data_IF_094076086019
#
_entry.id   IF_094076086019
#
_cell.length_a   1.000
_cell.length_b   1.000
_cell.length_c   1.000
_cell.angle_alpha   90.00
_cell.angle_beta   90.00
_cell.angle_gamma   90.00
#
_symmetry.space_group_name_H-M   'P 1'
#
loop_
_entity.id
_entity.type
_entity.pdbx_description
1 polymer ?
#
# COMPACT_ATOMS: atom_id res chain seq x y z
N UNK A 1 -8.75 -6.00 5.17
CA UNK A 1 -8.08 -7.49 4.41
C UNK A 1 -7.69 -8.37 5.17
N UNK A 2 -7.25 -8.54 6.45
CA UNK A 2 -7.10 -9.67 7.19
C UNK A 2 -8.57 -10.70 7.38
N UNK A 3 -9.48 -9.86 7.47
CA UNK A 3 -10.39 -11.47 7.39
C UNK A 3 -10.73 -11.67 6.07
N UNK A 4 -10.02 -11.06 4.97
CA UNK A 4 -10.00 -12.12 3.64
C UNK A 4 -9.31 -13.50 3.34
N UNK A 5 -7.53 -12.64 3.55
CA UNK A 5 -7.28 -14.10 3.96
C UNK A 5 -6.89 -15.32 5.35
N UNK A 6 -7.83 -14.63 6.45
CA UNK A 6 -7.98 -15.79 7.64
C UNK A 6 -9.74 -16.93 7.11
N UNK A 7 -10.34 -16.34 6.16
CA UNK A 7 -11.53 -16.59 5.59
C UNK A 7 -11.10 -18.35 5.35
N UNK A 8 -11.81 -19.35 5.64
CA UNK A 8 -11.42 -20.43 5.42
C UNK A 8 -12.07 -21.35 4.29
N UNK A 9 -13.01 -20.68 4.13
CA UNK A 9 -14.29 -21.58 2.96
C UNK A 9 -13.52 -21.46 1.52
N UNK A 10 -13.90 -22.05 1.03
CA UNK A 10 -13.60 -21.99 -0.80
C UNK A 10 -14.66 -21.33 -1.51
N UNK A 11 -15.36 -20.48 -1.56
CA UNK A 11 -16.21 -19.75 -1.50
C UNK A 11 -15.77 -18.29 -1.90
N UNK A 12 -14.69 -17.41 -1.54
CA UNK A 12 -14.28 -16.84 -1.26
C UNK A 12 -14.81 -15.11 -2.08
N UNK A 13 -14.76 -15.99 -3.82
CA UNK A 13 -15.60 -15.04 -4.83
C UNK A 13 -17.00 -14.85 -4.53
N UNK A 14 -17.47 -15.47 -4.42
CA UNK A 14 -18.65 -15.46 -3.97
C UNK A 14 -19.69 -14.58 -2.60
N UNK A 15 -18.62 -14.93 -1.90
CA UNK A 15 -18.93 -14.07 -0.64
C UNK A 15 -18.30 -12.71 -0.70
N UNK A 16 -17.30 -12.48 -1.09
CA UNK A 16 -16.49 -10.98 -1.01
C UNK A 16 -16.90 -10.22 -2.01
N UNK A 17 -17.15 -10.74 -3.45
CA UNK A 17 -17.41 -10.06 -4.76
C UNK A 17 -16.50 -9.10 -5.19
N UNK A 18 -15.23 -9.22 -4.64
CA UNK A 18 -13.84 -8.61 -5.02
C UNK A 18 -13.58 -8.78 -6.43
N UNK A 19 -12.48 -7.85 -7.19
CA UNK A 19 -11.92 -8.12 -8.09
C UNK A 19 -10.82 -7.34 -8.00
N UNK A 20 -9.87 -7.40 -9.05
CA UNK A 20 -8.62 -6.60 -8.63
C UNK A 20 -8.33 -5.06 -8.95
N UNK A 21 -9.88 -4.32 -8.46
CA UNK A 21 -9.90 -2.94 -8.59
C UNK A 21 -10.10 -2.39 -7.39
N UNK A 22 -9.81 -1.22 -6.96
CA UNK A 22 -10.31 0.12 -5.60
C UNK A 22 -11.04 1.05 -6.31
N UNK A 23 -11.67 1.78 -5.16
CA UNK A 23 -12.11 3.22 -5.47
C UNK A 23 -11.31 3.86 -4.77
N UNK A 24 -11.42 4.80 -5.23
CA UNK A 24 -10.77 6.11 -4.72
C UNK A 24 -11.38 7.17 -4.79
N UNK A 25 -11.33 7.89 -3.81
CA UNK A 25 -12.05 9.54 -3.31
C UNK A 25 -10.82 10.25 -4.38
N UNK A 26 -10.72 11.46 -4.56
CA UNK A 26 -10.09 12.16 -5.29
C UNK A 26 -10.76 13.68 -5.61
N UNK A 27 -10.83 14.47 -4.53
CA UNK A 27 -11.28 16.15 -4.75
C UNK A 27 -12.69 15.94 -4.93
N UNK A 28 -13.33 14.70 -4.26
CA UNK A 28 -14.85 14.73 -4.74
C UNK A 28 -15.44 14.09 -5.79
N UNK A 29 -14.33 14.19 -6.42
CA UNK A 29 -14.72 12.42 -7.93
C UNK A 29 -13.99 11.28 -7.44
N UNK A 30 -14.76 10.33 -7.44
CA UNK A 30 -14.92 9.04 -7.30
C UNK A 30 -13.97 8.29 -8.65
N UNK A 31 -12.94 7.63 -8.50
CA UNK A 31 -12.35 6.77 -9.73
C UNK A 31 -12.16 5.39 -9.48
N UNK A 32 -12.38 4.46 -10.17
CA UNK A 32 -12.14 3.54 -9.96
C UNK A 32 -10.46 3.22 -10.67
N UNK A 33 -9.76 2.26 -10.26
CA UNK A 33 -8.46 2.28 -10.28
C UNK A 33 -8.19 0.29 -10.25
N UNK A 34 -7.63 -0.06 -11.29
CA UNK A 34 -6.70 -1.48 -11.28
C UNK A 34 -5.94 -1.45 -10.56
N UNK A 35 -5.88 -2.79 -9.85
CA UNK A 35 -4.28 -2.98 -9.07
C UNK A 35 -3.89 -3.32 -9.98
N UNK A 36 -3.83 -4.34 -10.71
CA UNK A 36 -2.98 -5.59 -11.67
C UNK A 36 -3.33 -5.03 -12.82
N UNK A 37 -2.70 -5.55 -13.91
CA UNK A 37 -3.04 -5.98 -15.38
C UNK A 37 -4.62 -6.32 -15.57
N UNK A 38 -5.69 -5.70 -16.27
CA UNK A 38 -7.03 -6.55 -16.00
C UNK A 38 -7.71 -6.89 -14.76
N UNK A 39 -7.80 -6.15 -13.93
CA UNK A 39 -7.82 -5.94 -12.67
C UNK A 39 -9.31 -6.07 -12.77
N UNK A 40 -10.18 -5.63 -13.47
CA UNK A 40 -11.33 -5.60 -13.06
C UNK A 40 -12.23 -6.80 -13.90
N UNK A 41 -11.67 -7.88 -14.58
CA UNK A 41 -11.81 -8.97 -15.36
C UNK A 41 -11.70 -10.26 -14.35
N UNK A 42 -10.70 -10.18 -13.13
CA UNK A 42 -10.04 -10.86 -12.70
C UNK A 42 -10.73 -11.04 -10.84
N UNK A 43 -11.61 -11.93 -10.95
CA UNK A 43 -12.05 -12.38 -9.44
C UNK A 43 -11.32 -12.62 -8.66
N UNK A 44 -11.35 -12.34 -7.29
CA UNK A 44 -10.59 -12.57 -6.65
C UNK A 44 -11.15 -13.94 -5.28
N UNK A 45 -10.53 -14.78 -5.51
CA UNK A 45 -10.31 -16.08 -5.08
C UNK A 45 -9.73 -16.73 -3.98
N UNK A 46 -9.33 -17.89 -3.08
CA UNK A 46 -8.99 -18.19 -2.50
C UNK A 46 -7.40 -18.33 -2.83
N UNK A 47 -6.66 -18.48 -3.78
CA UNK A 47 -5.52 -18.88 -4.61
C UNK A 47 -5.39 -17.65 -4.73
N UNK A 48 -5.61 -16.46 -4.83
CA UNK A 48 -4.93 -14.97 -5.60
C UNK A 48 -5.33 -13.98 -4.24
N UNK A 49 -6.08 -14.65 -3.38
CA UNK A 49 -6.28 -13.54 -2.34
C UNK A 49 -4.66 -12.51 -1.59
N UNK A 50 -3.78 -13.19 -1.95
CA UNK A 50 -2.84 -12.77 -1.39
C UNK A 50 -2.61 -11.83 -2.26
N UNK A 51 -2.31 -12.55 -3.27
CA UNK A 51 -1.62 -11.07 -4.05
C UNK A 51 -2.63 -10.17 -4.34
N UNK A 52 -4.07 -10.17 -4.17
CA UNK A 52 -5.01 -8.92 -3.90
C UNK A 52 -4.30 -8.05 -2.61
N UNK A 53 -3.88 -8.56 -1.77
CA UNK A 53 -4.32 -8.24 -0.34
C UNK A 53 -2.93 -6.99 -0.45
N UNK A 54 -1.87 -7.64 -0.88
CA UNK A 54 -0.41 -7.77 -1.53
C UNK A 54 -0.24 -6.29 -2.90
N UNK A 55 -0.71 -6.37 -3.69
CA UNK A 55 -1.22 -5.28 -4.76
C UNK A 55 -2.17 -4.02 -4.02
N UNK A 56 -2.94 -4.71 -2.99
CA UNK A 56 -3.80 -3.44 -2.44
C UNK A 56 -2.78 -2.33 -1.22
N UNK A 57 -2.13 -3.30 -0.12
CA UNK A 57 -1.23 -2.49 0.55
C UNK A 57 -0.12 -2.20 -0.43
N UNK A 58 0.27 -2.12 -1.35
CA UNK A 58 1.63 -1.28 -2.10
C UNK A 58 0.59 -0.49 -2.91
N UNK A 59 -0.68 -0.15 -3.52
CA UNK A 59 -0.86 0.87 -3.93
C UNK A 59 -1.55 2.14 -2.93
N UNK A 60 -1.47 1.87 -1.68
CA UNK A 60 -1.91 2.55 -0.73
C UNK A 60 -0.70 3.08 -0.32
N UNK A 61 0.41 2.39 -0.11
CA UNK A 61 1.72 2.96 0.85
C UNK A 61 2.78 3.49 -0.32
N UNK A 62 2.91 2.96 -1.63
CA UNK A 62 3.40 3.17 -1.79
C UNK A 62 2.94 4.14 -3.75
N UNK A 63 2.31 2.78 -4.70
CA UNK A 63 1.55 3.96 -5.63
C UNK A 63 0.86 5.31 -5.81
N UNK A 64 -0.03 5.43 -4.42
CA UNK A 64 -1.16 6.56 -4.27
C UNK A 64 -0.47 7.50 -4.35
N UNK A 65 0.94 7.80 -3.63
CA UNK A 65 1.15 8.55 -3.01
C UNK A 65 3.19 8.93 -3.36
N UNK A 66 3.30 7.96 -4.89
CA UNK A 66 4.51 8.13 -5.35
C UNK A 66 5.17 9.28 -5.76
N UNK A 67 4.38 10.09 -6.37
CA UNK A 67 4.64 11.40 -7.15
C UNK A 67 5.18 12.46 -5.26
N UNK A 68 4.25 12.46 -4.43
CA UNK A 68 4.65 13.39 -3.29
C UNK A 68 5.66 12.79 -2.43
N UNK A 69 5.48 11.46 -2.49
CA UNK A 69 6.58 10.97 -1.74
C UNK A 69 8.15 11.02 -2.24
N UNK A 70 8.27 10.92 -3.67
CA UNK A 70 9.82 11.33 -4.36
C UNK A 70 10.17 12.27 -4.51
N UNK A 71 9.21 13.32 -3.80
CA UNK A 71 9.17 14.89 -3.69
C UNK A 71 10.09 14.82 -2.77
N UNK A 72 9.40 14.63 -1.38
CA UNK A 72 9.64 14.52 -0.14
C UNK A 72 11.09 13.54 0.04
N UNK A 73 11.06 12.68 -0.07
CA UNK A 73 12.44 11.66 -0.41
C UNK A 73 13.45 12.19 -1.21
N UNK A 74 13.29 12.88 -2.08
CA UNK A 74 14.38 13.90 -2.93
C UNK A 74 15.33 15.29 -1.55
N UNK A 75 13.85 15.57 -1.18
CA UNK A 75 14.28 16.63 -0.27
C UNK A 75 14.77 16.22 0.95
N UNK A 76 14.55 15.36 1.75
CA UNK A 76 14.83 15.17 2.80
C UNK A 76 16.48 14.34 2.17
N UNK A 77 16.44 13.89 1.40
CA UNK A 77 18.07 13.45 1.16
C UNK A 77 19.21 14.42 0.72
N UNK A 78 18.70 15.64 0.29
CA UNK A 78 19.64 16.47 -0.15
C UNK A 78 20.34 16.80 1.40
N UNK A 79 19.32 16.96 2.26
CA UNK A 79 19.74 17.84 3.68
C UNK A 79 20.31 16.99 4.85
N UNK A 80 19.18 15.73 4.88
CA UNK A 80 20.06 14.57 5.96
C UNK A 80 20.53 13.17 4.87
N UNK A 81 20.50 13.16 4.25
CA UNK A 81 21.45 12.33 3.26
C UNK A 81 22.53 11.71 3.59
N UNK A 82 22.69 10.31 3.56
CA UNK A 82 24.04 9.81 3.74
C UNK A 82 24.33 8.22 4.05
N UNK A 83 25.13 7.69 3.74
CA UNK A 83 24.86 6.26 4.56
C UNK A 83 24.59 5.86 5.90
N UNK A 84 25.12 7.01 6.77
CA UNK A 84 24.33 6.81 7.83
C UNK A 84 22.99 6.18 8.03
N UNK A 85 21.87 7.42 6.92
CA UNK A 85 20.49 6.95 7.07
C UNK A 85 20.18 5.55 6.77
N UNK A 86 20.93 4.96 6.16
CA UNK A 86 20.94 3.62 5.71
C UNK A 86 21.14 2.22 6.86
N UNK A 87 21.51 2.87 7.74
CA UNK A 87 22.04 2.01 9.02
C UNK A 87 20.84 2.00 9.99
N UNK A 88 20.04 3.23 10.24
CA UNK A 88 18.86 2.98 11.00
C UNK A 88 17.59 2.19 10.52
N UNK A 89 16.90 1.45 11.61
CA UNK A 89 15.76 1.07 11.63
C UNK A 89 14.71 2.26 11.55
N UNK A 90 13.34 1.62 11.10
CA UNK A 90 12.50 2.88 10.89
C UNK A 90 11.86 3.64 12.06
N UNK A 91 12.02 2.81 12.99
CA UNK A 91 11.58 3.53 14.63
C UNK A 91 12.97 4.47 15.30
N UNK A 92 14.20 4.38 14.95
CA UNK A 92 15.43 5.12 15.05
C UNK A 92 14.94 6.27 14.45
N UNK A 93 15.19 6.21 12.86
CA UNK A 93 15.03 7.20 12.29
C UNK A 93 13.77 8.24 12.89
N UNK A 94 12.31 8.04 12.90
CA UNK A 94 11.57 8.55 13.36
C UNK A 94 11.95 9.25 14.61
N UNK A 95 12.84 8.64 15.98
CA UNK A 95 13.32 9.13 16.57
C UNK A 95 14.21 10.14 16.80
N UNK A 96 14.89 10.01 16.02
CA UNK A 96 16.10 10.93 15.21
C UNK A 96 15.11 12.32 15.06
N UNK A 97 14.32 11.80 14.22
CA UNK A 97 13.96 13.26 13.33
C UNK A 97 12.58 13.75 14.47
N UNK A 98 11.77 13.42 15.54
CA UNK A 98 11.12 13.71 16.39
C UNK A 98 12.01 13.98 17.88
N UNK A 99 12.80 13.46 18.25
CA UNK A 99 13.39 13.27 19.54
C UNK A 99 12.98 12.35 20.36
N UNK A 100 13.76 11.99 21.36
CA UNK A 100 13.10 10.98 22.45
C UNK A 100 12.84 11.86 23.23
N UNK A 101 11.36 12.03 24.36
CA UNK A 101 11.10 12.07 25.09
C UNK A 101 11.83 11.14 26.25
N UNK A 102 12.23 10.99 27.25
CA UNK A 102 13.29 10.97 28.16
C UNK A 102 12.10 10.97 29.29
#
# INVERSE_FOLDING_TARGET
MQQLLDYPEDNVEETFCLNFTITVENFGATEVKELVLNGADTAVNKQNRQEFVDAYVDYIFNKSVASLFDAFHTGFHKVCGGKVLQLFQPNELQAMVIGNTN
#
